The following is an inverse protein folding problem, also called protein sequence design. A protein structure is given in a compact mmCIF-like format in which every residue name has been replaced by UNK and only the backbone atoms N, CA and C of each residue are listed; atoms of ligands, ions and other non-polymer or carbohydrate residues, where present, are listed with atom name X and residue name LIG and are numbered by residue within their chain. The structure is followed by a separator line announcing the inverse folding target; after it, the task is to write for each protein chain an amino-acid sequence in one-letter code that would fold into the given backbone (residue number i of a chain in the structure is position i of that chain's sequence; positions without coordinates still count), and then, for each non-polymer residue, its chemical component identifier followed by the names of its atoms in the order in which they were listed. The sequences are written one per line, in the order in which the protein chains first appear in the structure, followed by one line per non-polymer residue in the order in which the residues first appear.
data_IF_776603573499
#
_entry.id   IF_776603573499
#
_cell.length_a   1.000
_cell.length_b   1.000
_cell.length_c   1.000
_cell.angle_alpha   90.00
_cell.angle_beta   90.00
_cell.angle_gamma   90.00
#
_symmetry.space_group_name_H-M   'P 1'
#
loop_
_entity.id
_entity.type
_entity.pdbx_description
1 polymer ?
#
# COMPACT_ATOMS: atom_id res chain seq x y z
N UNK A 1 -2.72 -11.96 8.80
CA UNK A 1 -4.51 -11.41 9.42
C UNK A 1 -4.29 -10.74 8.74
N UNK A 2 -6.19 -10.33 8.68
CA UNK A 2 -6.11 -8.81 7.98
C UNK A 2 -6.74 -7.81 7.87
N UNK A 3 -6.41 -6.75 7.99
CA UNK A 3 -6.88 -5.31 8.65
C UNK A 3 -7.77 -4.38 7.26
N UNK A 4 -8.56 -3.98 7.86
CA UNK A 4 -9.53 -2.62 6.89
C UNK A 4 -9.41 -1.99 7.72
N UNK A 5 -9.09 -0.70 6.11
CA UNK A 5 -9.39 0.47 6.45
C UNK A 5 -10.19 1.07 5.27
N UNK A 6 -9.65 2.43 5.15
CA UNK A 6 -10.54 3.45 4.25
C UNK A 6 -9.10 4.44 3.66
N UNK A 7 -9.35 4.55 2.61
CA UNK A 7 -8.61 5.65 1.51
C UNK A 7 -8.38 4.77 -0.38
N UNK A 8 -7.52 4.98 -0.63
CA UNK A 8 -7.39 4.32 -2.60
C UNK A 8 -7.05 3.25 -2.12
N UNK A 9 -8.70 2.42 -2.74
CA UNK A 9 -8.30 1.26 -3.66
C UNK A 9 -7.06 0.87 -4.27
N UNK A 10 -6.42 -0.56 -4.34
CA UNK A 10 -5.44 -0.93 -5.05
C UNK A 10 -4.82 -1.98 -4.82
N UNK A 11 -4.05 -2.32 -5.44
CA UNK A 11 -3.44 -3.83 -5.49
C UNK A 11 -1.87 -3.07 -4.80
N UNK A 12 -1.19 -3.84 -3.23
CA UNK A 12 0.23 -3.26 -3.40
C UNK A 12 0.59 -4.51 -3.10
N UNK A 13 2.21 -5.05 -3.08
CA UNK A 13 2.90 -6.70 -2.35
C UNK A 13 4.00 -5.66 -1.73
N UNK A 14 4.53 -5.66 -0.85
CA UNK A 14 5.88 -5.46 -0.58
C UNK A 14 6.35 -5.43 1.00
N UNK A 15 7.47 -5.13 1.67
CA UNK A 15 7.84 -5.21 3.00
C UNK A 15 7.28 -4.28 3.63
N UNK A 16 6.85 -4.57 4.91
CA UNK A 16 6.45 -3.03 6.03
C UNK A 16 7.55 -1.98 6.14
N UNK A 17 7.43 -0.87 5.85
CA UNK A 17 8.72 -0.09 6.61
C UNK A 17 8.06 0.75 7.73
N UNK A 18 7.85 0.75 9.03
CA UNK A 18 7.16 1.87 9.81
C UNK A 18 8.20 2.52 10.64
N UNK A 19 7.58 3.73 10.12
CA UNK A 19 7.78 4.98 10.57
C UNK A 19 7.14 5.52 12.02
N UNK A 20 7.83 5.51 13.08
CA UNK A 20 6.96 6.33 14.44
C UNK A 20 8.02 7.51 14.51
N UNK A 21 8.82 7.91 14.41
CA UNK A 21 9.39 9.08 14.79
C UNK A 21 10.29 9.39 13.92
N UNK A 22 10.21 10.69 13.62
CA UNK A 22 10.61 11.75 12.83
C UNK A 22 11.85 12.59 14.06
N UNK A 23 12.78 11.40 14.22
CA UNK A 23 13.88 12.55 14.91
C UNK A 23 14.90 13.09 14.10
N UNK A 24 15.93 13.04 14.25
CA UNK A 24 17.44 13.85 13.60
C UNK A 24 18.01 13.15 12.75
N UNK A 25 17.69 12.21 12.05
CA UNK A 25 17.44 11.63 10.87
C UNK A 25 16.28 11.62 10.25
N UNK A 26 16.29 11.86 8.88
CA UNK A 26 15.65 11.18 7.49
C UNK A 26 14.91 9.88 7.78
N UNK A 27 13.57 9.66 8.53
CA UNK A 27 13.22 8.07 8.74
C UNK A 27 12.96 7.84 7.42
N UNK A 28 12.54 8.54 6.33
CA UNK A 28 12.37 7.88 5.25
C UNK A 28 13.53 7.80 4.44
N UNK A 29 14.47 8.02 4.76
CA UNK A 29 16.26 7.44 4.33
C UNK A 29 16.26 6.20 4.15
N UNK A 30 16.31 5.39 3.61
CA UNK A 30 16.84 4.14 3.25
C UNK A 30 15.48 3.13 3.10
N UNK A 31 14.42 4.02 2.69
CA UNK A 31 12.94 3.09 2.00
C UNK A 31 13.91 2.07 1.02
N UNK A 32 13.72 0.58 1.47
CA UNK A 32 13.74 -0.82 0.09
C UNK A 32 12.80 -0.43 -1.10
N UNK A 33 13.43 -0.43 -2.25
CA UNK A 33 12.48 -0.25 -3.40
C UNK A 33 11.19 -1.84 -3.40
N UNK A 34 10.11 -1.24 -3.43
CA UNK A 34 8.94 -2.50 -3.49
C UNK A 34 8.13 -2.96 -1.99
N UNK A 35 8.64 -1.54 -1.46
CA UNK A 35 8.42 -1.56 -0.22
C UNK A 35 6.79 -0.37 0.23
N UNK A 36 6.22 -0.73 1.68
CA UNK A 36 5.12 -0.32 2.11
C UNK A 36 5.09 0.38 2.80
N UNK A 37 5.14 2.22 3.00
CA UNK A 37 4.98 2.63 4.07
C UNK A 37 3.93 3.28 5.03
N UNK A 38 4.24 2.19 6.41
CA UNK A 38 3.77 2.94 7.42
C UNK A 38 3.88 3.58 8.25
N UNK A 39 3.04 4.73 8.30
CA UNK A 39 3.37 5.72 9.79
C UNK A 39 2.14 6.06 10.46
N UNK A 40 2.38 6.25 11.37
CA UNK A 40 1.43 6.75 12.11
C UNK A 40 0.44 8.20 11.73
N UNK A 41 1.45 9.07 11.71
CA UNK A 41 0.37 10.32 10.70
C UNK A 41 1.46 10.58 9.92
N UNK A 42 1.02 11.23 8.64
CA UNK A 42 1.79 11.60 7.37
C UNK A 42 1.21 12.97 7.11
N UNK A 43 2.66 13.85 7.00
CA UNK A 43 2.11 15.78 6.73
C UNK A 43 2.55 15.44 5.42
N UNK A 44 1.97 16.46 4.66
CA UNK A 44 3.15 16.67 3.38
C UNK A 44 4.27 17.69 3.77
N UNK A 45 4.35 18.14 4.87
CA UNK A 45 6.07 18.43 4.71
C UNK A 45 6.60 16.94 4.60
N UNK A 46 6.43 16.23 5.33
CA UNK A 46 7.06 14.68 5.82
C UNK A 46 6.99 13.62 4.37
N UNK A 47 5.89 14.42 3.78
CA UNK A 47 5.61 13.82 2.29
C UNK A 47 6.81 14.18 1.21
N UNK A 48 7.60 15.50 1.28
CA UNK A 48 8.94 15.96 0.67
C UNK A 48 10.02 14.92 0.88
N UNK A 49 9.84 14.65 2.25
CA UNK A 49 11.29 13.55 2.46
C UNK A 49 11.20 12.43 2.01
N UNK A 50 10.16 11.47 1.14
CA UNK A 50 10.36 10.35 0.91
C UNK A 50 10.12 10.33 -0.22
N UNK A 51 11.25 9.53 -0.89
CA UNK A 51 11.06 8.32 -2.43
C UNK A 51 9.93 7.73 -2.29
N UNK A 52 9.29 8.17 -3.22
CA UNK A 52 7.85 7.71 -3.74
C UNK A 52 8.40 6.73 -4.80
N UNK A 53 9.37 6.43 -5.72
CA UNK A 53 9.55 5.60 -6.54
C UNK A 53 9.88 3.85 -5.97
N UNK A 54 10.23 4.47 -4.50
CA UNK A 54 10.56 2.76 -4.08
C UNK A 54 9.28 2.49 -3.11
N UNK A 55 8.25 3.07 -3.35
CA UNK A 55 7.19 2.64 -2.34
C UNK A 55 6.10 2.05 -3.09
N UNK A 56 5.15 1.12 -3.21
CA UNK A 56 4.18 0.64 -3.96
C UNK A 56 3.12 0.67 -3.27
N UNK A 57 2.78 0.99 -1.60
CA UNK A 57 1.61 1.25 -1.23
C UNK A 57 1.83 1.96 0.06
N UNK A 58 0.77 2.74 1.04
CA UNK A 58 0.64 3.69 1.97
C UNK A 58 -0.03 3.08 3.28
N UNK A 59 0.23 3.13 4.43
CA UNK A 59 -0.71 2.85 5.45
C UNK A 59 -0.57 3.84 6.50
N UNK A 60 -1.55 4.64 6.78
CA UNK A 60 -1.34 5.31 7.77
C UNK A 60 -2.48 5.08 9.50
N UNK A 61 -1.91 4.89 10.02
CA UNK A 61 -2.62 4.82 11.17
C UNK A 61 -4.04 5.80 11.81
N UNK A 62 -3.59 6.99 11.69
CA UNK A 62 -4.39 8.30 11.82
C UNK A 62 -5.61 8.64 10.85
N UNK A 63 -6.72 8.96 10.99
CA UNK A 63 -7.49 9.27 9.89
C UNK A 63 -6.83 10.38 9.39
N UNK A 64 -7.58 10.47 8.15
CA UNK A 64 -7.20 11.51 6.97
C UNK A 64 -8.19 12.59 7.10
N UNK A 65 -8.43 13.17 7.97
CA UNK A 65 -9.52 13.86 7.69
C UNK A 65 -9.72 15.03 6.78
N UNK A 66 -8.44 15.58 6.24
CA UNK A 66 -8.03 16.54 5.51
C UNK A 66 -8.24 16.16 3.75
N UNK A 67 -8.26 14.23 3.84
CA UNK A 67 -8.06 13.55 2.85
C UNK A 67 -6.23 14.01 1.81
N UNK A 68 -5.50 14.56 2.88
CA UNK A 68 -3.89 14.79 2.18
C UNK A 68 -3.39 13.08 1.27
N UNK A 69 -3.36 12.61 2.55
CA UNK A 69 -2.66 11.65 1.91
C UNK A 69 -2.99 11.12 1.26
N UNK A 70 -4.55 10.73 0.88
CA UNK A 70 -5.23 10.19 0.01
C UNK A 70 -5.24 11.00 -1.62
N UNK A 71 -4.86 12.00 -1.20
CA UNK A 71 -4.35 13.28 -2.26
C UNK A 71 -3.41 12.84 -2.76
N UNK A 72 -2.56 12.64 -2.29
CA UNK A 72 -1.17 12.19 -2.03
C UNK A 72 -0.69 10.73 -3.12
N UNK A 73 -1.73 10.05 -2.63
CA UNK A 73 -1.84 8.44 -2.80
C UNK A 73 -2.22 8.51 -4.29
N UNK A 74 -3.20 9.28 -4.25
CA UNK A 74 -3.77 9.33 -6.21
C UNK A 74 -2.64 10.00 -7.01
N UNK A 75 -2.24 10.97 -6.45
CA UNK A 75 -0.94 11.42 -7.59
C UNK A 75 0.34 10.50 -7.47
N UNK A 76 0.62 9.82 -7.41
CA UNK A 76 1.86 8.78 -7.36
C UNK A 76 0.87 7.50 -7.60
N UNK A 77 -0.17 7.44 -7.48
CA UNK A 77 -0.94 6.08 -8.21
C UNK A 77 -0.56 4.92 -7.45
N UNK A 78 -0.47 4.72 -5.97
CA UNK A 78 -0.37 4.02 -5.55
C UNK A 78 -1.64 3.53 -4.04
N UNK A 79 -2.18 2.58 -4.04
CA UNK A 79 -3.27 2.51 -3.02
C UNK A 79 -2.74 2.98 -1.88
N UNK A 80 -3.49 3.69 -0.94
CA UNK A 80 -3.01 4.25 0.28
C UNK A 80 -4.69 3.67 1.89
N UNK A 81 -4.12 3.54 2.61
CA UNK A 81 -4.97 2.98 3.54
C UNK A 81 -5.02 3.85 4.83
N UNK A 82 -5.68 4.39 5.28
CA UNK A 82 -5.69 5.73 6.80
C UNK A 82 -7.11 5.38 7.46
N UNK A 83 -6.85 5.60 9.02
CA UNK A 83 -7.45 5.28 9.82
C UNK A 83 -7.61 4.17 10.12
N UNK A 84 -6.50 3.32 10.41
CA UNK A 84 -6.65 2.16 10.96
C UNK A 84 -6.20 1.79 12.14
N UNK A 85 -7.10 1.73 13.31
CA UNK A 85 -6.15 2.05 14.95
C UNK A 85 -5.52 0.58 14.63
N UNK A 86 -4.43 1.00 15.81
CA UNK A 86 -3.62 -0.26 15.98
C UNK A 86 -2.75 -1.04 14.88
N UNK A 87 -2.86 -0.48 13.81
CA UNK A 87 -1.92 -1.15 12.40
C UNK A 87 -0.61 -1.25 13.12
N UNK A 88 -0.32 0.17 14.06
CA UNK A 88 1.12 0.16 14.05
C UNK A 88 1.77 -1.21 15.12
N UNK A 89 0.52 -1.30 16.07
CA UNK A 89 1.12 -2.14 16.84
C UNK A 89 1.20 -3.61 16.08
N UNK A 90 1.01 -4.03 15.35
CA UNK A 90 1.18 -5.46 14.75
C UNK A 90 1.93 -5.35 13.84
N UNK A 91 2.36 -4.48 13.10
CA UNK A 91 2.97 -4.41 12.07
C UNK A 91 4.38 -3.70 12.02
N UNK A 92 5.31 -4.44 11.94
CA UNK A 92 6.35 -4.41 12.05
C UNK A 92 7.53 -4.38 10.88
N UNK A 93 8.40 -3.46 10.81
CA UNK A 93 9.32 -3.18 10.06
C UNK A 93 10.43 -4.73 8.77
N UNK A 94 10.09 -4.75 7.90
CA UNK A 94 10.36 -6.20 7.08
C UNK A 94 9.25 -6.88 7.33
N UNK A 95 7.97 -7.23 8.00
CA UNK A 95 6.76 -7.97 7.91
C UNK A 95 6.36 -7.81 6.20
N UNK A 96 5.90 -9.21 5.63
CA UNK A 96 4.99 -9.37 4.25
C UNK A 96 4.04 -8.52 4.63
N UNK A 97 3.70 -7.13 4.12
CA UNK A 97 2.15 -7.08 3.91
C UNK A 97 1.61 -6.72 1.98
N UNK A 98 0.32 -7.11 2.08
CA UNK A 98 -0.18 -7.28 0.50
C UNK A 98 -1.48 -6.51 1.35
N UNK A 99 -1.81 -5.51 0.03
CA UNK A 99 -2.57 -4.62 0.06
C UNK A 99 -3.61 -5.26 -1.28
N UNK A 100 -4.92 -5.62 -0.73
CA UNK A 100 -6.13 -5.52 -2.02
C UNK A 100 -7.29 -4.94 -1.41
N UNK A 101 -7.63 -3.56 -2.55
CA UNK A 101 -8.60 -2.90 -2.14
C UNK A 101 -8.41 -1.77 -1.10
N UNK A 102 -9.50 -2.42 0.03
CA UNK A 102 -8.80 -2.24 1.42
C UNK A 102 -8.78 -2.42 2.52
N UNK A 103 -8.16 -3.57 2.43
CA UNK A 103 -7.70 -4.82 3.33
C UNK A 103 -6.25 -4.83 2.95
N UNK A 104 -5.73 -4.73 3.98
CA UNK A 104 -4.30 -5.10 4.17
C UNK A 104 -4.26 -6.80 5.07
N UNK A 105 -3.11 -7.21 4.49
CA UNK A 105 -2.87 -8.64 4.66
C UNK A 105 -1.41 -8.37 5.75
N UNK A 106 -1.35 -8.75 7.33
CA UNK A 106 0.20 -8.75 7.37
C UNK A 106 0.16 -10.13 7.57
N UNK A 107 1.76 -10.27 7.41
CA UNK A 107 2.35 -11.74 6.97
C UNK A 107 1.76 -13.00 6.65
N UNK A 108 0.76 -12.62 5.22
CA UNK A 108 0.10 -13.65 4.84
C UNK A 108 1.31 -15.02 4.64
N UNK A 109 0.57 -16.37 4.67
CA UNK A 109 0.99 -17.51 4.21
C UNK A 109 1.59 -17.77 3.18
N UNK A 110 2.66 -18.53 2.79
CA UNK A 110 3.32 -18.90 1.83
C UNK A 110 1.46 -19.15 0.70
N UNK A 111 0.76 -19.68 1.22
CA UNK A 111 -0.60 -20.04 0.08
C UNK A 111 -1.24 -18.95 0.08
N UNK A 112 -1.49 -18.12 0.99
CA UNK A 112 -2.80 -17.30 0.68
C UNK A 112 -1.24 -16.18 -0.59
N UNK A 113 -0.13 -15.95 -0.30
CA UNK A 113 0.48 -14.68 -1.45
C UNK A 113 0.24 -15.48 -2.74
N UNK A 114 0.56 -17.13 -3.18
CA UNK A 114 0.29 -17.37 -4.21
C UNK A 114 -0.99 -18.05 -4.74
N UNK A 115 -2.20 -17.74 -3.44
CA UNK A 115 -3.43 -17.68 -4.51
C UNK A 115 -3.85 -16.20 -4.58
N UNK A 116 -3.12 -15.05 -3.90
CA UNK A 116 -2.89 -13.47 -4.29
C UNK A 116 -2.29 -13.10 -5.90
N UNK A 117 -1.08 -13.79 -5.89
CA UNK A 117 -0.46 -13.97 -7.56
C UNK A 117 -1.08 -14.51 -8.52
N UNK A 118 -1.55 -15.70 -8.17
CA UNK A 118 -2.75 -16.28 -9.24
C UNK A 118 -3.86 -15.46 -9.29
N UNK A 119 -4.37 -14.69 -8.13
CA UNK A 119 -6.12 -13.97 -8.56
C UNK A 119 -5.16 -12.57 -9.28
N UNK A 120 -4.28 -12.50 -9.03
CA UNK A 120 -4.38 -11.31 -10.22
C UNK A 120 -3.79 -11.56 -11.14
N UNK A 121 -2.69 -12.68 -11.56
CA UNK A 121 -2.58 -13.51 -13.20
C UNK A 121 -3.85 -13.69 -13.59
N UNK A 122 -5.01 -14.64 -13.38
CA UNK A 122 -6.37 -14.48 -13.81
C UNK A 122 -7.01 -13.06 -13.74
N UNK A 123 -7.01 -12.04 -12.85
CA UNK A 123 -7.36 -11.13 -12.98
C UNK A 123 -6.96 -10.10 -14.37
N UNK A 124 -5.34 -10.05 -14.39
CA UNK A 124 -4.81 -9.60 -15.92
C UNK A 124 -4.67 -10.60 -17.40
N UNK A 125 -5.65 -11.59 -17.14
CA UNK A 125 -5.84 -12.75 -17.91
C UNK A 125 -7.02 -12.24 -18.36
N UNK A 126 -7.84 -11.94 -17.50
CA UNK A 126 -9.56 -12.10 -17.99
C UNK A 126 -9.90 -10.48 -18.23
N UNK A 127 -8.37 -9.76 -18.32
CA UNK A 127 -8.93 -8.29 -19.01
C UNK A 127 -8.39 -8.32 -20.34
N UNK A 128 -7.30 -9.21 -20.65
CA UNK A 128 -6.65 -9.85 -21.81
C UNK A 128 -7.73 -10.52 -22.70
N UNK A 129 -8.54 -10.63 -22.46
CA UNK A 129 -9.55 -11.93 -22.79
C UNK A 129 -11.01 -11.17 -23.00
N UNK A 130 -11.27 -9.83 -22.58
CA UNK A 130 -12.44 -9.10 -23.52
C UNK A 130 -12.49 -8.28 -24.58
N UNK A 131 -11.57 -7.93 -25.08
CA UNK A 131 -11.70 -7.66 -26.44
C UNK A 131 -12.73 -8.36 -27.39
N UNK A 132 -14.00 -7.66 -27.74
CA UNK A 132 -14.87 -7.68 -28.40
C UNK A 132 -14.25 -7.98 -30.03
N UNK A 133 -14.06 -8.57 -30.54
CA UNK A 133 -14.38 -9.37 -31.93
C UNK A 133 -15.34 -8.24 -32.70
N UNK A 134 -14.92 -6.77 -32.65
CA UNK A 134 -15.23 -6.06 -33.45
C UNK A 134 -15.18 -6.27 -35.24
N UNK A 135 -15.29 -7.10 -35.58
CA UNK A 135 -15.74 -6.93 -36.85
C UNK A 135 -16.20 -6.22 -38.15
N UNK A 136 -15.21 -5.49 -38.12
CA UNK A 136 -15.40 -4.88 -39.49
C UNK A 136 -14.92 -5.06 -40.47
N UNK A 137 -16.16 -5.67 -41.56
CA UNK A 137 -16.54 -5.45 -43.01
C UNK A 137 -16.52 -4.28 -43.53
#
# INVERSE_FOLDING_TARGET
MTVRGTGVRGFAKGRAFVVRDCGQRNPFEDIPPGSILVAERLSLSDSTLIDFRNIVGLVVCEEDADGQVCVLAKGIGVPAIVGISDCLKEIVTGDRLLIWNLDVLVNPDLDTTIAYEKARSESDTQLSLNLPHSTYY
#
